data_IF_130519659196
#
_entry.id   IF_130519659196
#
_cell.length_a   1.000
_cell.length_b   1.000
_cell.length_c   1.000
_cell.angle_alpha   90.00
_cell.angle_beta   90.00
_cell.angle_gamma   90.00
#
_symmetry.space_group_name_H-M   'P 1'
#
loop_
_entity.id
_entity.type
_entity.pdbx_description
1 polymer ?
#
# COMPACT_ATOMS: atom_id res chain seq x y z
N UNK A 1 -33.84 -6.77 -13.24
CA UNK A 1 -32.93 -5.84 -12.94
C UNK A 1 -31.78 -6.04 -13.88
N UNK A 2 -31.76 -4.79 -14.06
CA UNK A 2 -30.76 -4.37 -15.15
C UNK A 2 -29.27 -5.28 -15.28
N UNK A 3 -28.51 -5.93 -16.23
CA UNK A 3 -27.46 -6.05 -16.14
C UNK A 3 -26.59 -4.81 -15.36
N UNK A 4 -26.51 -4.03 -15.66
CA UNK A 4 -25.94 -2.64 -15.34
C UNK A 4 -25.48 -2.66 -13.88
N UNK A 5 -26.75 -3.24 -12.92
CA UNK A 5 -26.92 -3.32 -11.36
C UNK A 5 -25.47 -3.46 -10.83
N UNK A 6 -24.95 -4.63 -11.17
CA UNK A 6 -24.12 -5.29 -11.16
C UNK A 6 -22.47 -4.06 -11.06
N UNK A 7 -22.64 -3.08 -11.95
CA UNK A 7 -21.45 -2.47 -11.36
C UNK A 7 -21.62 -1.45 -11.06
N UNK A 8 -22.74 -0.95 -10.34
CA UNK A 8 -23.26 0.29 -9.45
C UNK A 8 -22.36 0.68 -8.21
N UNK A 9 -21.22 1.06 -7.75
CA UNK A 9 -20.51 1.30 -6.45
C UNK A 9 -21.11 0.36 -4.87
N UNK A 10 -22.57 0.61 -4.79
CA UNK A 10 -23.08 0.40 -3.76
C UNK A 10 -22.98 -1.08 -4.06
N UNK A 11 -22.67 -2.00 -5.02
CA UNK A 11 -22.60 -3.55 -5.04
C UNK A 11 -21.55 -3.77 -5.35
N UNK A 12 -20.45 -2.95 -5.25
CA UNK A 12 -19.02 -3.48 -6.05
C UNK A 12 -18.27 -2.91 -4.61
N UNK A 13 -17.07 -4.10 -3.54
CA UNK A 13 -16.76 -3.86 -2.99
C UNK A 13 -15.46 -3.06 -3.22
N UNK A 14 -14.73 -1.66 -2.91
CA UNK A 14 -13.97 -0.79 -3.37
C UNK A 14 -12.97 -0.53 -2.10
N UNK A 15 -13.33 -1.16 -1.12
CA UNK A 15 -12.26 -1.22 0.02
C UNK A 15 -12.58 -1.99 1.00
N UNK A 16 -11.57 -3.00 0.15
CA UNK A 16 -11.05 -4.24 0.91
C UNK A 16 -10.43 -3.79 2.45
N UNK A 17 -10.55 -4.61 3.37
CA UNK A 17 -10.12 -4.00 4.55
C UNK A 17 -9.07 -5.40 4.96
N UNK A 18 -7.85 -5.69 5.47
CA UNK A 18 -7.44 -6.85 5.89
C UNK A 18 -7.07 -6.21 6.87
N UNK A 19 -6.35 -7.34 8.07
CA UNK A 19 -5.44 -7.44 9.17
C UNK A 19 -4.45 -8.27 8.67
N UNK A 20 -3.26 -7.71 8.67
CA UNK A 20 -1.92 -8.24 8.31
C UNK A 20 -0.98 -8.16 9.83
N UNK A 21 -0.49 -8.95 10.35
CA UNK A 21 0.66 -9.24 11.21
C UNK A 21 2.27 -8.95 10.71
N UNK A 22 2.66 -7.83 10.68
CA UNK A 22 3.65 -7.21 9.66
C UNK A 22 5.14 -7.57 10.44
N UNK A 23 5.13 -7.51 11.73
CA UNK A 23 6.39 -7.96 12.50
C UNK A 23 5.94 -8.56 13.81
N UNK A 24 6.86 -9.88 14.52
CA UNK A 24 6.89 -9.74 15.47
C UNK A 24 7.01 -9.26 16.49
N UNK A 25 8.13 -8.01 16.20
CA UNK A 25 8.40 -7.03 17.43
C UNK A 25 7.45 -6.09 18.01
N UNK A 26 5.96 -5.72 17.36
CA UNK A 26 5.33 -4.64 17.60
C UNK A 26 4.38 -5.78 18.55
N UNK A 27 4.08 -5.82 19.76
CA UNK A 27 3.56 -6.41 20.67
C UNK A 27 2.62 -5.50 21.49
N UNK A 28 1.10 -6.33 21.98
CA UNK A 28 0.39 -5.38 22.83
C UNK A 28 0.71 -5.87 24.22
N UNK A 29 -0.07 -5.39 25.39
CA UNK A 29 -0.02 -5.12 26.85
C UNK A 29 0.31 -7.12 27.03
N UNK A 30 -0.60 -8.21 26.32
CA UNK A 30 -0.05 -9.17 26.65
C UNK A 30 0.61 -10.59 25.78
N UNK A 31 1.17 -9.28 24.97
CA UNK A 31 2.60 -10.16 24.89
C UNK A 31 2.53 -10.28 22.94
N UNK A 32 0.71 -10.57 22.71
CA UNK A 32 1.16 -11.02 21.18
C UNK A 32 1.26 -9.90 20.32
N UNK A 33 1.90 -10.33 18.72
CA UNK A 33 2.28 -9.58 17.80
C UNK A 33 0.66 -8.67 17.43
N UNK A 34 1.13 -7.08 17.10
CA UNK A 34 -0.23 -6.84 16.72
C UNK A 34 -0.27 -6.52 15.25
N UNK A 35 -1.35 -6.75 14.96
CA UNK A 35 -1.70 -6.75 13.24
C UNK A 35 -1.85 -5.75 13.11
N UNK A 36 -1.43 -4.77 11.74
CA UNK A 36 -1.50 -3.94 10.90
C UNK A 36 -3.02 -3.79 10.02
N UNK A 37 -3.74 -2.85 10.07
CA UNK A 37 -5.15 -2.92 9.12
C UNK A 37 -4.76 -1.97 8.02
N UNK A 38 -4.99 -2.82 7.07
CA UNK A 38 -4.33 -2.65 5.24
C UNK A 38 -5.62 -2.29 4.64
N UNK A 39 -5.93 -1.29 3.64
CA UNK A 39 -6.45 -1.45 3.38
C UNK A 39 -6.17 -1.67 1.31
N UNK A 40 -6.77 -2.31 0.51
CA UNK A 40 -7.18 -1.44 -1.56
C UNK A 40 -6.95 -0.37 -1.33
N UNK A 41 -6.82 -0.14 -2.68
CA UNK A 41 -6.62 1.38 -2.93
C UNK A 41 -7.37 0.85 -4.57
N UNK A 42 -8.30 2.39 -5.00
CA UNK A 42 -8.31 2.61 -6.41
C UNK A 42 -7.61 2.84 -7.02
N UNK A 43 -7.33 2.78 -8.51
CA UNK A 43 -6.57 3.10 -9.25
C UNK A 43 -6.40 4.75 -8.82
N UNK A 44 -7.07 5.13 -9.00
CA UNK A 44 -6.75 7.10 -9.11
C UNK A 44 -5.96 6.78 -7.98
N UNK A 45 -5.86 7.22 -6.88
CA UNK A 45 -4.75 6.83 -5.63
C UNK A 45 -3.98 6.28 -6.00
N UNK A 46 -3.68 5.03 -6.47
CA UNK A 46 -2.49 4.20 -7.26
C UNK A 46 -1.67 5.14 -8.54
N UNK A 47 -2.54 6.18 -9.27
CA UNK A 47 -1.94 7.15 -10.55
C UNK A 47 -1.20 8.33 -9.47
N UNK A 48 -1.52 8.58 -8.14
CA UNK A 48 -1.39 10.04 -7.42
C UNK A 48 -0.09 9.14 -6.39
N UNK A 49 -0.22 8.07 -6.08
CA UNK A 49 1.05 7.23 -5.54
C UNK A 49 2.45 7.48 -7.28
N UNK A 50 2.01 6.61 -8.17
CA UNK A 50 2.85 6.77 -9.76
C UNK A 50 3.41 8.07 -9.63
N UNK A 51 2.51 9.30 -9.50
CA UNK A 51 2.86 11.17 -9.94
C UNK A 51 3.62 11.03 -9.01
N UNK A 52 3.73 10.93 -7.55
CA UNK A 52 4.52 11.59 -6.61
C UNK A 52 5.84 10.93 -6.42
N UNK A 53 6.13 9.95 -7.43
CA UNK A 53 7.10 9.06 -7.24
C UNK A 53 7.93 9.47 -8.69
N UNK A 54 7.00 10.41 -9.33
CA UNK A 54 7.83 10.93 -10.73
C UNK A 54 8.58 11.46 -10.68
N UNK A 55 10.17 12.23 -11.07
CA UNK A 55 10.42 13.35 -10.86
C UNK A 55 11.10 13.63 -12.45
N UNK A 56 10.91 15.08 -12.68
CA UNK A 56 11.40 15.40 -13.87
C UNK A 56 13.31 15.33 -14.20
N UNK A 57 13.71 14.53 -14.95
CA UNK A 57 15.27 14.85 -14.82
C UNK A 57 15.73 15.50 -16.03
N UNK A 58 16.44 16.42 -15.64
CA UNK A 58 17.19 16.99 -17.17
C UNK A 58 18.43 16.29 -17.95
N UNK A 59 17.64 15.46 -19.39
CA UNK A 59 18.45 15.07 -20.00
C UNK A 59 19.89 15.72 -20.57
N UNK A 60 20.58 14.95 -20.94
CA UNK A 60 22.25 15.22 -21.57
C UNK A 60 21.82 16.08 -23.04
N UNK A 61 20.67 15.70 -23.50
CA UNK A 61 20.49 16.89 -24.32
C UNK A 61 19.04 18.60 -24.15
N UNK A 62 19.42 18.80 -22.80
CA UNK A 62 18.19 19.78 -22.27
C UNK A 62 16.56 19.73 -22.14
N UNK A 63 16.45 18.20 -23.05
CA UNK A 63 15.13 17.78 -23.05
C UNK A 63 14.86 16.87 -21.33
N UNK A 64 13.71 17.11 -20.54
CA UNK A 64 12.90 17.03 -19.62
C UNK A 64 12.56 15.46 -19.70
N UNK A 65 12.80 14.50 -19.08
CA UNK A 65 11.59 13.28 -19.15
C UNK A 65 11.63 12.68 -17.62
N UNK A 66 10.35 11.93 -17.66
CA UNK A 66 9.80 11.68 -16.43
C UNK A 66 10.63 10.36 -16.03
N UNK A 67 10.93 10.41 -14.94
CA UNK A 67 11.70 9.59 -14.40
C UNK A 67 10.65 8.83 -13.12
N UNK A 68 10.36 7.78 -12.86
CA UNK A 68 9.48 7.06 -11.56
C UNK A 68 11.00 6.46 -10.82
N UNK A 69 10.74 6.85 -9.61
CA UNK A 69 11.67 6.14 -8.57
C UNK A 69 10.49 4.65 -8.28
N UNK A 70 10.89 3.59 -8.35
CA UNK A 70 10.26 2.49 -8.19
C UNK A 70 10.35 1.98 -6.54
N UNK A 71 11.12 2.91 -6.01
CA UNK A 71 11.39 2.31 -4.59
C UNK A 71 10.35 3.65 -3.77
N UNK A 72 10.72 5.02 -3.94
CA UNK A 72 9.65 5.75 -3.89
C UNK A 72 8.36 5.57 -3.79
N UNK A 73 7.78 5.17 -5.14
CA UNK A 73 6.44 4.58 -5.42
C UNK A 73 5.55 3.66 -4.44
N UNK A 74 6.72 2.40 -3.95
CA UNK A 74 6.85 1.50 -3.36
C UNK A 74 6.33 1.71 -1.67
N UNK A 75 6.93 2.84 -1.58
CA UNK A 75 6.79 3.31 -0.13
C UNK A 75 5.35 4.22 0.06
N UNK A 76 5.11 4.80 -0.91
CA UNK A 76 3.87 5.65 -1.26
C UNK A 76 2.92 4.46 -0.95
N UNK A 77 3.06 3.74 -1.87
CA UNK A 77 1.67 2.87 -2.05
C UNK A 77 1.61 1.84 -0.72
N UNK A 78 2.59 1.16 -0.12
CA UNK A 78 2.56 0.71 1.22
C UNK A 78 1.73 1.81 2.40
N UNK A 79 2.48 2.90 2.44
CA UNK A 79 1.73 4.14 3.45
C UNK A 79 0.53 4.70 2.97
N UNK A 80 0.13 4.58 1.89
CA UNK A 80 -1.37 5.05 1.70
C UNK A 80 -2.34 3.56 1.68
N UNK A 81 -1.99 2.68 1.89
CA UNK A 81 -2.77 1.40 2.45
C UNK A 81 -2.72 0.95 3.63
N UNK A 82 -2.25 1.60 4.50
CA UNK A 82 -1.93 1.06 6.06
C UNK A 82 -2.57 2.40 6.47
N UNK A 83 -3.80 1.70 7.39
CA UNK A 83 -5.20 2.30 7.77
C UNK A 83 -3.94 2.67 9.46
N UNK A 84 -3.69 1.28 9.91
CA UNK A 84 -3.32 1.21 11.43
C UNK A 84 -2.24 0.09 11.66
N UNK A 85 -0.89 1.17 12.18
CA UNK A 85 -1.16 1.99 12.89
C UNK A 85 -1.22 2.95 11.87
N UNK A 86 -1.55 4.83 12.10
CA UNK A 86 -1.45 5.67 11.50
C UNK A 86 -0.24 6.35 11.59
N UNK A 87 -0.01 5.88 9.96
CA UNK A 87 1.77 6.13 9.89
C UNK A 87 2.08 8.30 9.87
N UNK A 88 1.36 9.05 10.17
CA UNK A 88 0.73 10.27 9.46
C UNK A 88 0.77 10.75 11.21
N UNK A 89 0.63 10.14 11.97
CA UNK A 89 0.54 10.45 13.55
C UNK A 89 2.10 10.90 14.16
N UNK A 90 1.27 12.53 14.23
CA UNK A 90 2.90 13.29 14.75
C UNK A 90 3.83 12.74 16.15
N UNK A 91 2.92 12.40 16.85
CA UNK A 91 3.47 11.77 17.99
C UNK A 91 4.25 10.29 17.59
N UNK A 92 3.67 9.55 16.87
CA UNK A 92 4.15 8.20 16.06
C UNK A 92 5.94 8.59 15.56
N UNK A 93 5.91 9.60 14.66
CA UNK A 93 6.74 10.26 13.73
C UNK A 93 7.55 10.69 14.73
N UNK A 94 7.30 11.60 15.47
CA UNK A 94 8.15 12.23 16.48
C UNK A 94 9.01 10.97 17.62
N UNK A 95 8.36 10.32 17.86
CA UNK A 95 9.17 9.12 18.60
C UNK A 95 10.50 8.10 17.89
N UNK A 96 10.24 8.14 16.74
CA UNK A 96 11.24 7.84 15.55
C UNK A 96 12.05 9.14 15.08
N UNK A 97 11.97 10.38 15.76
CA UNK A 97 12.66 11.05 15.35
C UNK A 97 13.06 11.44 13.76
N UNK A 98 11.77 11.40 12.95
CA UNK A 98 11.46 11.28 11.45
C UNK A 98 10.21 12.06 11.12
N UNK A 99 10.40 12.53 10.24
CA UNK A 99 8.99 13.42 9.48
C UNK A 99 8.71 12.75 7.88
N UNK A 100 7.54 12.63 7.81
CA UNK A 100 6.78 12.05 6.90
C UNK A 100 6.69 10.41 6.83
N UNK A 101 6.02 9.86 6.66
CA UNK A 101 5.15 8.38 6.76
C UNK A 101 5.88 7.45 6.16
N UNK A 102 6.73 7.71 4.75
CA UNK A 102 7.26 6.62 4.53
C UNK A 102 8.86 6.79 4.80
N UNK A 103 9.17 7.50 5.61
CA UNK A 103 10.38 7.69 6.30
C UNK A 103 10.19 6.88 7.83
N UNK A 104 9.07 6.86 8.11
CA UNK A 104 8.44 6.19 9.20
C UNK A 104 8.78 4.87 9.43
N UNK A 105 7.95 4.68 8.08
CA UNK A 105 7.34 2.83 7.63
C UNK A 105 9.23 2.30 7.73
N UNK A 106 10.35 2.99 6.59
CA UNK A 106 11.63 2.47 6.53
C UNK A 106 12.36 2.52 7.44
N UNK A 107 11.98 3.38 8.84
CA UNK A 107 12.69 3.34 10.21
C UNK A 107 12.21 1.74 11.31
N UNK A 108 10.89 2.05 11.39
CA UNK A 108 10.16 1.41 11.98
C UNK A 108 10.15 -0.61 11.64
N UNK A 109 10.65 -1.06 10.15
CA UNK A 109 10.35 -2.27 9.75
C UNK A 109 12.01 -2.62 9.42
N UNK A 110 12.20 -3.93 9.67
CA UNK A 110 13.61 -4.25 9.23
C UNK A 110 13.26 -4.67 7.54
N UNK A 111 14.22 -4.89 6.89
CA UNK A 111 13.86 -5.07 5.58
C UNK A 111 13.12 -6.43 4.94
N UNK A 112 13.13 -7.35 5.49
CA UNK A 112 12.08 -8.63 5.04
C UNK A 112 10.88 -7.97 5.51
N UNK A 113 10.61 -7.46 7.05
CA UNK A 113 9.60 -7.27 7.26
C UNK A 113 8.96 -6.11 6.22
N UNK A 114 9.34 -4.91 5.73
CA UNK A 114 9.07 -4.30 4.90
C UNK A 114 8.77 -4.51 3.16
N UNK A 115 9.98 -5.80 2.82
CA UNK A 115 9.65 -6.63 1.53
C UNK A 115 8.05 -7.35 1.95
N UNK A 116 7.78 -8.26 3.13
CA UNK A 116 6.55 -8.77 3.43
C UNK A 116 4.93 -7.90 3.51
N UNK A 117 5.62 -6.31 3.84
CA UNK A 117 4.04 -6.20 3.91
C UNK A 117 4.16 -5.24 2.33
N UNK A 118 5.16 -5.27 1.78
CA UNK A 118 5.21 -4.71 0.21
C UNK A 118 4.74 -5.47 -0.90
N UNK A 119 4.71 -7.18 -0.73
CA UNK A 119 4.13 -8.17 -1.09
C UNK A 119 2.24 -8.45 -0.73
N UNK A 120 2.71 -8.42 0.60
CA UNK A 120 0.75 -8.28 0.66
C UNK A 120 0.18 -6.84 0.44
N UNK A 121 0.53 -6.18 0.12
CA UNK A 121 -0.35 -4.71 -0.54
C UNK A 121 -0.44 -4.80 -1.13
N UNK A 122 0.99 -5.40 -2.50
CA UNK A 122 0.54 -5.61 -3.85
C UNK A 122 -0.62 -6.59 -4.11
N UNK A 123 -0.93 -7.55 -3.27
CA UNK A 123 -1.66 -8.77 -3.12
C UNK A 123 -3.15 -7.82 -3.27
N UNK A 124 -3.13 -7.39 -1.68
CA UNK A 124 -3.98 -6.50 -1.50
C UNK A 124 -5.08 -5.64 -2.55
N UNK A 125 -4.30 -5.27 -3.59
CA UNK A 125 -4.49 -4.66 -4.60
C UNK A 125 -5.19 -5.15 -5.83
N UNK A 126 -4.57 -6.78 -6.08
CA UNK A 126 -4.98 -7.12 -7.11
C UNK A 126 -3.74 -7.43 -8.36
N UNK A 127 -2.69 -6.86 -7.33
CA UNK A 127 -0.87 -6.41 -8.32
C UNK A 127 -0.59 -8.52 -8.08
N UNK A 128 -0.39 -9.13 -9.60
CA UNK A 128 -0.37 -10.48 -9.78
C UNK A 128 -1.23 -11.16 -9.26
N UNK A 129 -2.23 -11.07 -9.44
CA UNK A 129 -4.07 -11.53 -9.11
C UNK A 129 -4.20 -12.22 -10.75
N UNK A 130 -3.80 -13.85 -10.72
CA UNK A 130 -4.16 -14.34 -12.38
C UNK A 130 -5.50 -14.37 -11.92
N UNK A 131 -6.33 -13.39 -13.81
CA UNK A 131 -7.57 -13.33 -13.72
C UNK A 131 -8.76 -14.44 -13.86
N UNK A 132 -7.72 -15.69 -14.26
CA UNK A 132 -8.03 -16.97 -14.53
C UNK A 132 -8.03 -18.19 -13.00
N UNK A 133 -7.65 -17.83 -12.10
CA UNK A 133 -7.53 -18.48 -10.77
C UNK A 133 -8.94 -18.02 -10.33
N UNK A 134 -9.13 -16.85 -10.61
CA UNK A 134 -10.59 -16.18 -9.80
C UNK A 134 -12.27 -16.66 -10.47
N UNK A 135 -11.59 -16.85 -11.94
CA UNK A 135 -12.85 -17.75 -12.51
C UNK A 135 -13.06 -18.75 -11.74
N UNK A 136 -11.84 -19.58 -11.44
CA UNK A 136 -12.10 -21.15 -11.10
C UNK A 136 -12.75 -21.66 -9.94
N UNK A 137 -12.60 -20.15 -8.94
CA UNK A 137 -12.93 -20.41 -7.70
C UNK A 137 -14.58 -19.92 -7.83
N UNK A 138 -14.93 -18.99 -8.86
CA UNK A 138 -16.40 -19.24 -8.92
C UNK A 138 -16.98 -19.83 -9.14
N UNK A 139 -16.69 -20.92 -9.47
CA UNK A 139 -17.45 -21.66 -10.63
C UNK A 139 -17.53 -23.33 -9.68
N UNK A 140 -16.92 -22.93 -8.45
CA UNK A 140 -16.77 -24.17 -7.30
C UNK A 140 -17.86 -23.61 -6.12
#
# INVERSE_FOLDING_TARGET
MSELSLFFAQNVACDTTEEFVVSLRFKDKEGHPVAWKLRSMTEDENQECRKAATRKVKGKNGVYTSDIDPNEYMAKLMTSSVVHPDLKNAELQRSYGVLGAETLLRKMLLPGEFAALGERVQALNGFGTDMNELVDEVKN
#
